data_IF_398778654805
#
_entry.id   IF_398778654805
#
_cell.length_a   1.000
_cell.length_b   1.000
_cell.length_c   1.000
_cell.angle_alpha   90.00
_cell.angle_beta   90.00
_cell.angle_gamma   90.00
#
_symmetry.space_group_name_H-M   'P 1'
#
loop_
_entity.id
_entity.type
_entity.pdbx_description
1 polymer ?
#
# COMPACT_ATOMS: atom_id res chain seq x y z
N UNK A 1 9.12 -5.40 -10.36
CA UNK A 1 8.95 -4.29 -9.73
C UNK A 1 9.92 -4.93 -8.21
N UNK A 2 10.86 -3.98 -7.88
CA UNK A 2 11.71 -4.43 -6.99
C UNK A 2 11.50 -5.19 -5.74
N UNK A 3 12.02 -6.40 -5.58
CA UNK A 3 11.69 -7.22 -4.53
C UNK A 3 12.75 -6.38 -3.20
N UNK A 4 11.90 -5.67 -2.99
CA UNK A 4 11.72 -4.90 -1.38
C UNK A 4 11.94 -6.02 -0.29
N UNK A 5 12.68 -6.32 0.31
CA UNK A 5 13.20 -7.20 1.05
C UNK A 5 12.06 -6.56 2.69
N UNK A 6 10.53 -7.78 2.43
CA UNK A 6 10.07 -7.39 3.39
C UNK A 6 10.17 -7.94 5.09
N UNK A 7 10.16 -7.27 6.11
CA UNK A 7 9.98 -7.46 7.44
C UNK A 7 8.84 -8.86 7.63
N UNK A 8 9.49 -9.97 8.31
CA UNK A 8 8.80 -10.72 8.94
C UNK A 8 7.28 -10.59 9.30
N UNK A 9 6.12 -11.14 8.76
CA UNK A 9 4.69 -11.13 9.04
C UNK A 9 4.44 -11.14 10.44
N UNK A 10 4.91 -11.78 11.43
CA UNK A 10 5.10 -12.15 12.53
C UNK A 10 6.16 -12.64 13.20
N UNK A 11 5.94 -12.70 14.55
CA UNK A 11 7.39 -12.71 15.43
C UNK A 11 7.61 -11.56 15.82
N UNK A 12 8.91 -11.32 17.23
CA UNK A 12 9.53 -9.97 17.60
C UNK A 12 10.31 -9.76 16.30
N UNK A 13 10.80 -8.89 15.92
CA UNK A 13 11.39 -8.03 14.85
C UNK A 13 12.82 -8.36 15.51
N UNK A 14 13.29 -9.11 15.31
CA UNK A 14 14.82 -9.68 15.28
C UNK A 14 15.51 -8.40 14.85
N UNK A 15 15.91 -7.24 15.78
CA UNK A 15 16.93 -5.85 15.81
C UNK A 15 18.09 -6.89 16.03
N UNK A 16 18.24 -8.41 15.17
CA UNK A 16 19.15 -8.75 15.80
C UNK A 16 21.01 -8.80 14.17
N UNK A 17 20.51 -7.61 13.35
CA UNK A 17 20.91 -8.11 12.00
C UNK A 17 21.82 -6.74 11.43
N UNK A 18 21.66 -5.92 12.06
CA UNK A 18 22.16 -4.71 12.02
C UNK A 18 23.15 -4.20 13.25
N UNK A 19 24.35 -4.35 13.65
CA UNK A 19 25.37 -4.18 14.52
C UNK A 19 25.05 -2.65 14.73
N UNK A 20 25.04 -2.50 15.90
CA UNK A 20 24.50 -1.03 16.71
C UNK A 20 23.58 -0.38 16.97
N UNK A 21 22.57 -0.89 17.84
CA UNK A 21 21.99 0.10 18.59
C UNK A 21 20.27 0.52 17.74
N UNK A 22 19.64 0.89 18.69
CA UNK A 22 18.17 1.37 18.18
C UNK A 22 17.58 2.81 17.14
N UNK A 23 19.09 3.53 17.17
CA UNK A 23 19.19 4.66 16.40
C UNK A 23 19.53 4.45 15.51
N UNK A 24 20.91 3.29 15.45
CA UNK A 24 21.24 2.98 13.61
C UNK A 24 20.06 2.69 12.53
N UNK A 25 18.90 1.64 13.46
CA UNK A 25 18.03 0.91 12.71
C UNK A 25 16.87 2.23 12.35
N UNK A 26 16.91 3.19 13.54
CA UNK A 26 15.60 4.25 13.00
C UNK A 26 16.36 5.76 11.37
N UNK A 27 18.12 5.42 11.64
CA UNK A 27 18.19 6.06 10.94
C UNK A 27 18.19 5.40 9.66
N UNK A 28 18.86 4.21 9.34
CA UNK A 28 18.51 2.86 8.41
C UNK A 28 16.44 3.33 7.29
N UNK A 29 15.89 3.35 8.29
CA UNK A 29 14.61 3.35 8.12
C UNK A 29 14.02 4.77 7.97
N UNK A 30 14.60 5.75 8.42
CA UNK A 30 14.21 6.80 7.60
C UNK A 30 15.22 7.40 6.32
N UNK A 31 15.97 7.07 5.95
CA UNK A 31 17.07 6.94 4.73
C UNK A 31 15.60 5.99 3.98
N UNK A 32 15.95 4.84 3.83
CA UNK A 32 15.08 3.90 3.22
C UNK A 32 13.39 4.53 2.76
N UNK A 33 12.61 5.22 3.52
CA UNK A 33 11.72 6.09 3.27
C UNK A 33 11.65 7.06 2.35
N UNK A 34 12.60 7.80 2.89
CA UNK A 34 13.44 9.34 2.15
C UNK A 34 13.58 8.40 0.82
N UNK A 35 14.01 7.55 0.65
CA UNK A 35 14.37 7.13 -0.83
C UNK A 35 13.17 6.33 -1.50
N UNK A 36 12.30 5.97 -0.75
CA UNK A 36 11.04 5.61 -1.69
C UNK A 36 10.02 6.70 -1.68
N UNK A 37 10.18 7.54 -1.13
CA UNK A 37 9.39 8.92 -1.01
C UNK A 37 9.52 9.90 -2.23
N UNK A 38 10.87 9.90 -2.62
CA UNK A 38 11.56 11.01 -3.74
C UNK A 38 11.19 10.00 -5.05
N UNK A 39 10.69 8.20 -5.03
CA UNK A 39 10.78 7.47 -6.32
C UNK A 39 9.36 7.73 -6.81
N UNK A 40 9.46 7.99 -8.32
CA UNK A 40 8.30 8.22 -9.29
C UNK A 40 7.51 7.26 -9.34
N UNK A 41 6.60 6.50 -8.97
CA UNK A 41 5.59 5.45 -8.92
C UNK A 41 5.11 5.52 -10.27
N UNK A 42 5.26 4.64 -10.94
CA UNK A 42 4.34 4.79 -12.36
C UNK A 42 2.53 3.82 -11.71
N UNK A 43 1.47 4.20 -11.75
CA UNK A 43 0.64 4.03 -11.94
C UNK A 43 -0.11 2.56 -12.44
N UNK A 44 -0.71 1.84 -12.36
CA UNK A 44 -1.09 0.52 -13.22
C UNK A 44 -2.41 0.60 -13.76
N UNK A 45 -3.00 0.17 -14.64
CA UNK A 45 -4.19 0.63 -15.48
C UNK A 45 -4.84 -0.86 -15.19
N UNK A 46 -4.59 -1.80 -15.08
CA UNK A 46 -5.20 -3.51 -14.94
C UNK A 46 -5.73 -3.90 -14.00
N UNK A 47 -7.19 -3.69 -13.66
CA UNK A 47 -8.03 -4.34 -12.14
C UNK A 47 -8.02 -5.40 -13.00
N UNK A 48 -8.07 -6.04 -14.16
CA UNK A 48 -8.40 -7.41 -14.55
C UNK A 48 -7.42 -8.58 -13.84
N UNK A 49 -6.64 -7.89 -13.45
CA UNK A 49 -5.41 -9.04 -12.80
C UNK A 49 -5.99 -9.72 -11.15
N UNK A 50 -7.17 -9.06 -10.96
CA UNK A 50 -7.25 -9.56 -9.93
C UNK A 50 -9.13 -9.96 -9.78
N UNK A 51 -9.44 -11.06 -8.89
CA UNK A 51 -10.98 -11.68 -8.79
C UNK A 51 -11.57 -11.12 -7.38
N UNK A 52 -12.74 -10.69 -7.66
CA UNK A 52 -13.31 -10.14 -6.33
C UNK A 52 -13.93 -11.12 -5.53
N UNK A 53 -13.27 -11.30 -4.24
CA UNK A 53 -14.30 -12.39 -3.86
C UNK A 53 -14.80 -12.40 -2.91
N UNK A 54 -15.04 -11.26 -1.98
CA UNK A 54 -16.07 -10.88 -0.76
C UNK A 54 -16.15 -9.45 -0.65
N UNK A 55 -16.93 -8.79 -0.21
CA UNK A 55 -17.41 -8.07 0.39
C UNK A 55 -16.75 -7.69 2.31
N UNK A 56 -15.74 -6.53 2.27
CA UNK A 56 -15.09 -6.97 3.75
C UNK A 56 -15.59 -5.68 4.71
N UNK A 57 -15.83 -4.33 4.31
CA UNK A 57 -16.48 -2.93 4.50
C UNK A 57 -16.90 -1.87 3.97
N UNK A 58 -17.82 -0.97 4.37
CA UNK A 58 -18.09 0.14 4.16
C UNK A 58 -17.24 1.19 4.42
N UNK A 59 -17.02 2.00 3.66
CA UNK A 59 -15.76 3.46 4.18
C UNK A 59 -16.57 4.80 3.99
N UNK A 60 -16.69 5.51 4.02
CA UNK A 60 -17.14 7.02 4.07
C UNK A 60 -16.56 7.45 2.38
N UNK A 61 -15.62 6.64 1.45
CA UNK A 61 -15.14 7.01 0.29
C UNK A 61 -15.23 5.91 -0.10
N UNK A 62 -15.78 4.86 -0.06
CA UNK A 62 -15.77 3.41 -0.84
C UNK A 62 -15.98 2.39 -0.43
N UNK A 63 -15.47 1.37 -0.60
CA UNK A 63 -15.38 -0.36 -0.12
C UNK A 63 -14.62 -0.66 -0.04
N UNK A 64 -14.46 -1.47 0.79
CA UNK A 64 -13.11 -3.03 0.89
C UNK A 64 -13.76 -4.09 0.65
N UNK A 65 -12.66 -4.81 -0.14
CA UNK A 65 -13.40 -5.66 -0.95
C UNK A 65 -12.05 -6.74 -0.68
N UNK A 66 -12.24 -8.52 0.04
CA UNK A 66 -11.09 -9.53 -0.49
C UNK A 66 -11.00 -9.47 -1.63
N UNK A 67 -10.06 -9.28 -2.04
CA UNK A 67 -9.40 -9.81 -3.88
C UNK A 67 -8.46 -10.81 -3.38
N UNK A 68 -8.28 -11.83 -4.29
CA UNK A 68 -7.51 -12.48 -5.02
C UNK A 68 -6.66 -12.62 -6.17
N UNK A 69 -5.34 -12.03 -6.43
CA UNK A 69 -4.42 -11.69 -7.17
C UNK A 69 -4.61 -13.37 -8.05
N UNK A 70 -4.80 -13.05 -9.22
CA UNK A 70 -4.88 -14.04 -10.51
C UNK A 70 -3.38 -14.86 -10.48
N UNK A 71 -2.35 -14.22 -10.39
CA UNK A 71 -0.87 -14.02 -10.77
C UNK A 71 -0.27 -15.17 -10.06
N UNK A 72 0.17 -14.17 -8.60
CA UNK A 72 0.28 -14.93 -7.67
C UNK A 72 -0.18 -16.07 -6.41
N UNK A 73 -1.73 -16.05 -6.41
CA UNK A 73 -2.70 -16.67 -6.16
C UNK A 73 -2.59 -16.18 -4.88
N UNK A 74 -2.59 -14.99 -4.74
CA UNK A 74 -2.49 -13.98 -2.97
C UNK A 74 -3.52 -13.57 -2.59
N UNK A 75 -3.96 -13.60 -1.70
CA UNK A 75 -5.36 -12.51 -0.93
C UNK A 75 -4.81 -11.22 -0.44
N UNK A 76 -5.10 -10.23 -1.13
CA UNK A 76 -5.51 -8.53 -0.94
C UNK A 76 -6.81 -7.95 -0.19
N UNK A 77 -6.37 -6.43 0.42
CA UNK A 77 -7.70 -6.26 0.79
C UNK A 77 -7.65 -4.54 -0.16
N UNK A 78 -8.67 -5.21 -1.39
CA UNK A 78 -8.40 -3.84 -2.35
C UNK A 78 -9.82 -2.65 -1.72
N UNK A 79 -9.38 -1.57 -1.60
CA UNK A 79 -10.09 -0.59 -1.09
C UNK A 79 -10.45 0.49 -2.40
N UNK A 80 -12.03 0.01 -2.81
CA UNK A 80 -12.27 0.92 -4.16
C UNK A 80 -12.54 2.42 -3.66
N UNK A 81 -12.46 3.12 -4.77
CA UNK A 81 -12.74 4.77 -4.58
C UNK A 81 -13.25 5.19 -5.38
N UNK A 82 -14.63 5.87 -5.20
CA UNK A 82 -15.22 6.74 -7.20
C UNK A 82 -14.45 8.02 -6.82
N UNK A 83 -13.76 8.57 -8.14
CA UNK A 83 -13.38 9.64 -7.85
C UNK A 83 -14.43 10.88 -8.15
N UNK A 84 -15.52 10.70 -8.56
CA UNK A 84 -16.32 11.90 -8.31
C UNK A 84 -16.43 12.03 -6.59
N UNK A 85 -16.56 11.00 -6.11
CA UNK A 85 -16.83 11.32 -4.71
C UNK A 85 -15.47 12.24 -3.75
N UNK A 86 -14.05 11.88 -4.73
CA UNK A 86 -13.25 12.17 -4.10
C UNK A 86 -13.11 13.68 -4.09
N UNK A 87 -13.28 13.43 -5.53
CA UNK A 87 -13.64 15.50 -5.98
C UNK A 87 -14.49 16.22 -5.69
N UNK A 88 -15.91 15.79 -5.05
CA UNK A 88 -16.88 16.22 -4.87
C UNK A 88 -16.33 16.65 -2.94
N UNK A 89 -15.65 15.83 -2.31
CA UNK A 89 -15.74 15.86 -0.74
C UNK A 89 -13.98 16.78 -0.45
N UNK A 90 -13.44 16.69 -1.45
CA UNK A 90 -11.99 17.87 -1.34
C UNK A 90 -11.15 16.69 -0.99
N UNK A 91 -10.96 15.49 -1.40
CA UNK A 91 -10.36 14.43 -0.76
C UNK A 91 -9.08 14.70 -1.48
N UNK A 92 -8.63 14.89 -2.36
CA UNK A 92 -7.66 14.60 -3.18
C UNK A 92 -6.13 14.28 -2.76
N UNK A 93 -5.86 15.45 -2.13
CA UNK A 93 -4.89 15.70 -1.30
C UNK A 93 -4.64 14.32 -0.35
N UNK A 94 -5.71 14.35 0.59
CA UNK A 94 -5.68 13.23 1.68
C UNK A 94 -5.20 11.85 1.04
N UNK A 95 -5.81 11.57 -0.05
CA UNK A 95 -5.88 10.58 -1.31
C UNK A 95 -4.51 10.44 -1.44
N UNK A 96 -3.62 11.57 -1.86
CA UNK A 96 -1.94 11.48 -2.08
C UNK A 96 -1.78 11.20 -1.02
N UNK A 97 -1.60 11.72 -0.01
CA UNK A 97 -1.15 11.54 1.63
C UNK A 97 -0.93 9.76 1.88
N UNK A 98 -2.61 9.20 1.85
CA UNK A 98 -2.23 7.84 2.18
C UNK A 98 -1.40 7.23 1.21
N UNK A 99 -1.56 7.42 -0.24
CA UNK A 99 -0.86 6.45 -0.92
C UNK A 99 0.83 6.75 -0.83
N UNK A 100 0.81 7.77 -0.46
CA UNK A 100 2.49 7.99 -0.64
C UNK A 100 3.18 7.51 0.47
N UNK A 101 2.36 7.53 2.11
CA UNK A 101 2.68 7.03 3.54
C UNK A 101 2.66 5.58 2.83
N UNK A 102 1.75 4.85 2.60
CA UNK A 102 1.40 3.14 2.37
C UNK A 102 2.74 3.03 1.39
N UNK A 103 3.47 3.61 -0.01
CA UNK A 103 4.36 3.33 -0.63
C UNK A 103 5.74 3.36 0.40
N UNK A 104 5.62 3.50 1.04
CA UNK A 104 7.34 4.12 1.65
C UNK A 104 7.26 3.40 3.28
N UNK A 105 6.35 2.95 3.71
CA UNK A 105 6.26 2.38 4.77
C UNK A 105 6.50 0.86 4.71
N UNK A 106 7.37 0.28 5.06
CA UNK A 106 7.86 -1.15 5.32
C UNK A 106 8.23 -1.26 6.59
N UNK A 107 6.96 -2.19 7.52
CA UNK A 107 6.71 -2.26 9.14
C UNK A 107 6.22 -3.60 9.71
N UNK A 108 6.31 -4.30 10.38
CA UNK A 108 5.64 -5.39 10.65
C UNK A 108 4.38 -5.12 10.78
N UNK A 109 4.08 -4.30 11.87
CA UNK A 109 2.27 -3.80 12.35
C UNK A 109 1.71 -2.86 11.29
N UNK A 110 2.44 -2.90 10.21
CA UNK A 110 1.56 -1.63 9.15
C UNK A 110 1.22 -2.36 8.14
N UNK A 111 0.10 -2.28 7.63
CA UNK A 111 0.29 -2.60 5.97
C UNK A 111 1.11 -1.62 5.05
N UNK A 112 1.41 -2.40 3.95
CA UNK A 112 1.95 -1.52 2.76
C UNK A 112 0.93 -1.46 1.55
N UNK A 113 1.31 -0.77 0.54
CA UNK A 113 0.75 -0.76 -0.29
C UNK A 113 1.26 -1.45 -1.45
N UNK A 114 0.63 -2.94 -2.04
CA UNK A 114 0.88 -3.46 -3.39
C UNK A 114 0.83 -3.29 -4.46
N UNK A 115 -0.08 -2.58 -4.70
CA UNK A 115 -0.51 -1.97 -5.81
C UNK A 115 -1.49 -0.54 -6.13
N UNK A 116 -0.93 0.61 -6.96
CA UNK A 116 -2.38 1.39 -6.91
C UNK A 116 -2.73 1.62 -8.41
N UNK A 117 -4.01 1.09 -8.41
CA UNK A 117 -4.77 1.31 -10.09
C UNK A 117 -5.55 2.19 -10.27
N UNK A 118 -5.39 2.85 -11.41
CA UNK A 118 -6.32 4.14 -12.20
C UNK A 118 -6.96 3.81 -13.00
N UNK A 119 -8.41 3.09 -12.83
CA UNK A 119 -9.37 2.93 -13.53
C UNK A 119 -9.68 4.35 -14.60
N UNK A 120 -11.28 4.04 -14.92
CA UNK A 120 -11.68 5.27 -16.09
C UNK A 120 -12.52 6.30 -14.69
N UNK A 121 -13.32 5.10 -14.22
CA UNK A 121 -14.21 6.13 -13.14
C UNK A 121 -13.53 6.00 -11.62
N UNK A 122 -13.08 4.66 -11.46
CA UNK A 122 -12.47 3.95 -10.36
C UNK A 122 -11.19 4.27 -9.83
N UNK A 123 -10.44 4.36 -8.63
CA UNK A 123 -9.23 4.66 -7.87
C UNK A 123 -9.52 2.82 -7.35
N UNK A 124 -8.33 2.06 -7.47
CA UNK A 124 -7.97 0.53 -6.15
C UNK A 124 -6.71 1.09 -5.90
N UNK A 125 -6.81 1.08 -4.17
CA UNK A 125 -6.08 0.41 -3.63
C UNK A 125 -5.44 -1.07 -3.49
N UNK A 126 -4.27 -1.66 -3.54
CA UNK A 126 -4.21 -2.92 -3.46
C UNK A 126 -3.24 -3.21 -2.23
#
# INVERSE_FOLDING_TARGET
MDNIEKYPLYGPLEINALGSNYESFLEAGKTEIKNLWDKKHQSEHNVDGYEMIRYLAKGSFGKVVLVRNKVDDGYHAMKVLEKENIVKKKQILHLKGEINVLRCVNFPFTMYLQHFIIGNTLLYIV
#
